data_IF_580172727851
#
_entry.id   IF_580172727851
#
_cell.length_a   1.000
_cell.length_b   1.000
_cell.length_c   1.000
_cell.angle_alpha   90.00
_cell.angle_beta   90.00
_cell.angle_gamma   90.00
#
_symmetry.space_group_name_H-M   'P 1'
#
loop_
_entity.id
_entity.type
_entity.pdbx_description
1 polymer ?
#
# COMPACT_ATOMS: atom_id res chain seq x y z
N UNK A 1 -20.70 3.60 -6.72
CA UNK A 1 -19.61 4.20 -6.93
C UNK A 1 -18.73 3.02 -6.57
N UNK A 2 -17.15 2.79 -7.06
CA UNK A 2 -15.96 2.44 -6.04
C UNK A 2 -15.88 2.96 -4.54
N UNK A 3 -15.98 2.55 -3.85
CA UNK A 3 -15.81 2.45 -2.47
C UNK A 3 -14.16 3.52 -2.24
N UNK A 4 -13.33 2.94 -3.09
CA UNK A 4 -11.64 2.59 -2.98
C UNK A 4 -11.73 4.10 -3.91
N UNK A 5 -12.34 3.92 -4.82
CA UNK A 5 -11.91 5.64 -5.42
C UNK A 5 -13.09 6.74 -4.60
N UNK A 6 -13.72 6.59 -4.46
CA UNK A 6 -14.92 7.73 -3.59
C UNK A 6 -13.96 8.30 -2.27
N UNK A 7 -13.44 6.90 -1.45
CA UNK A 7 -12.17 7.40 -0.49
C UNK A 7 -11.55 8.34 -0.72
N UNK A 8 -10.63 7.97 -1.71
CA UNK A 8 -9.63 8.73 -2.57
C UNK A 8 -9.91 10.44 -2.66
N UNK A 9 -11.02 10.43 -3.42
CA UNK A 9 -11.78 11.31 -3.57
C UNK A 9 -11.77 12.50 -2.40
N UNK A 10 -12.80 11.82 -1.54
CA UNK A 10 -12.61 11.97 -0.16
C UNK A 10 -11.97 12.68 0.68
N UNK A 11 -10.58 12.52 0.26
CA UNK A 11 -9.10 12.85 0.86
C UNK A 11 -8.99 12.03 1.41
N UNK A 12 -9.17 10.93 1.60
CA UNK A 12 -8.21 9.86 2.57
C UNK A 12 -6.98 9.52 2.11
N UNK A 13 -6.07 9.08 2.60
CA UNK A 13 -4.44 8.91 2.49
C UNK A 13 -3.89 7.72 2.03
N UNK A 14 -5.05 6.57 2.61
CA UNK A 14 -4.76 5.14 3.05
C UNK A 14 -5.74 4.46 3.15
N UNK A 15 -5.79 3.35 2.23
CA UNK A 15 -6.64 2.36 1.59
C UNK A 15 -6.41 1.44 2.60
N UNK A 16 -7.22 0.55 3.85
CA UNK A 16 -6.99 -0.62 4.39
C UNK A 16 -8.18 -1.52 3.96
N UNK A 17 -7.36 -2.44 3.50
CA UNK A 17 -8.19 -3.82 2.51
C UNK A 17 -7.23 -5.13 3.49
N UNK A 18 -7.91 -5.65 4.45
CA UNK A 18 -7.81 -6.53 5.21
C UNK A 18 -8.33 -8.00 4.72
N UNK A 19 -8.10 -9.08 4.69
CA UNK A 19 -8.57 -10.23 4.24
C UNK A 19 -8.87 -10.73 2.74
N UNK A 20 -9.04 -9.91 1.60
CA UNK A 20 -9.54 -10.12 0.48
C UNK A 20 -8.30 -10.18 -0.21
N UNK A 21 -8.18 -11.05 -1.20
CA UNK A 21 -7.04 -10.45 -2.39
C UNK A 21 -7.91 -9.79 -3.17
N UNK A 22 -8.89 -10.40 -3.44
CA UNK A 22 -9.93 -9.70 -4.63
C UNK A 22 -10.12 -8.29 -4.91
N UNK A 23 -10.66 -8.39 -3.55
CA UNK A 23 -11.16 -6.06 -2.88
C UNK A 23 -9.94 -5.76 -3.52
N UNK A 24 -8.49 -5.94 -2.51
CA UNK A 24 -7.54 -5.53 -2.99
C UNK A 24 -7.33 -5.26 -4.76
N UNK A 25 -7.40 -6.35 -5.76
CA UNK A 25 -6.80 -6.15 -6.74
C UNK A 25 -8.37 -5.65 -7.80
N UNK A 26 -9.63 -5.04 -7.39
CA UNK A 26 -10.59 -4.73 -7.92
C UNK A 26 -9.93 -3.10 -7.23
N UNK A 27 -10.09 -2.94 -6.29
CA UNK A 27 -9.51 -1.69 -5.92
C UNK A 27 -8.09 -0.74 -6.45
N UNK A 28 -7.26 -1.63 -6.52
CA UNK A 28 -5.85 -1.60 -7.20
C UNK A 28 -6.23 -0.72 -8.42
N UNK A 29 -7.08 -1.85 -9.47
CA UNK A 29 -7.69 -1.74 -11.13
C UNK A 29 -8.55 -0.24 -10.97
N UNK A 30 -9.17 -0.22 -10.10
CA UNK A 30 -10.41 0.93 -10.14
C UNK A 30 -9.55 2.38 -9.86
N UNK A 31 -8.61 2.05 -9.48
CA UNK A 31 -8.03 3.48 -8.82
C UNK A 31 -7.17 3.74 -10.11
N UNK A 32 -6.32 2.70 -10.61
CA UNK A 32 -5.46 3.51 -12.20
C UNK A 32 -5.98 3.81 -12.76
N UNK A 33 -7.64 2.46 -13.45
CA UNK A 33 -7.86 3.12 -14.77
C UNK A 33 -8.72 4.93 -14.03
N UNK A 34 -9.03 5.01 -13.37
CA UNK A 34 -9.43 6.57 -12.32
C UNK A 34 -8.37 7.76 -12.89
N UNK A 35 -6.83 7.45 -12.16
CA UNK A 35 -5.83 8.26 -13.01
C UNK A 35 -5.43 8.12 -14.26
N UNK A 36 -5.48 7.20 -15.14
CA UNK A 36 -5.15 7.18 -16.55
C UNK A 36 -6.07 7.86 -17.37
N UNK A 37 -7.08 7.82 -16.65
CA UNK A 37 -8.52 8.67 -17.35
C UNK A 37 -8.29 10.09 -16.93
N UNK A 38 -7.59 10.65 -16.34
CA UNK A 38 -7.67 11.45 -15.36
C UNK A 38 -8.97 12.20 -14.38
N UNK A 39 -9.66 10.75 -13.82
CA UNK A 39 -11.18 11.15 -13.37
C UNK A 39 -10.30 11.54 -11.88
N UNK A 40 -8.99 10.92 -11.36
CA UNK A 40 -8.08 11.49 -10.45
C UNK A 40 -7.21 11.75 -10.80
N UNK A 41 -6.60 13.39 -10.23
CA UNK A 41 -5.37 14.11 -10.48
C UNK A 41 -4.13 13.58 -9.94
N UNK A 42 -3.48 13.03 -10.72
CA UNK A 42 -1.79 12.82 -10.07
C UNK A 42 -1.68 13.69 -8.75
N UNK A 43 -1.86 14.75 -8.81
CA UNK A 43 -1.58 15.94 -7.51
C UNK A 43 -2.49 15.40 -6.44
N UNK A 44 -3.64 14.69 -7.02
CA UNK A 44 -4.52 14.28 -5.56
C UNK A 44 -3.72 13.02 -4.94
N UNK A 45 -2.93 12.57 -5.53
CA UNK A 45 -2.16 11.21 -5.56
C UNK A 45 -0.51 11.73 -4.70
N UNK A 46 -0.33 12.72 -5.16
CA UNK A 46 1.49 13.10 -4.55
C UNK A 46 1.34 13.71 -3.36
N UNK A 47 -0.36 14.34 -3.43
CA UNK A 47 -0.69 14.57 -1.72
C UNK A 47 -0.27 14.17 -1.14
N UNK A 48 -1.01 12.65 -1.16
CA UNK A 48 -1.40 11.96 -0.50
C UNK A 48 0.01 11.28 -0.14
N UNK A 49 0.87 11.06 -0.95
CA UNK A 49 1.99 10.50 -0.38
C UNK A 49 3.10 11.20 0.13
N UNK A 50 3.33 12.85 0.26
CA UNK A 50 3.70 13.73 0.39
C UNK A 50 3.51 13.76 2.18
N UNK A 51 2.18 13.37 2.54
CA UNK A 51 1.15 13.21 4.21
C UNK A 51 1.84 11.78 4.69
N UNK A 52 1.66 11.16 4.04
CA UNK A 52 2.51 8.84 4.05
C UNK A 52 3.86 9.55 4.65
N UNK A 53 4.72 10.00 3.54
CA UNK A 53 6.08 9.89 3.52
C UNK A 53 6.55 11.09 5.28
N UNK A 54 6.00 11.83 5.20
CA UNK A 54 6.23 13.32 6.59
C UNK A 54 6.16 12.01 7.68
N UNK A 55 5.28 11.09 7.38
CA UNK A 55 4.67 10.21 8.81
C UNK A 55 5.80 8.97 9.06
N UNK A 56 6.26 8.58 7.85
CA UNK A 56 7.72 7.39 7.79
C UNK A 56 8.49 7.98 8.09
N UNK A 57 9.02 9.40 7.70
CA UNK A 57 10.01 10.19 8.48
C UNK A 57 10.03 10.34 9.97
N UNK A 58 9.08 10.30 10.70
CA UNK A 58 8.86 10.55 11.71
C UNK A 58 9.26 9.60 12.62
N UNK A 59 8.47 8.74 11.89
CA UNK A 59 8.84 7.43 13.09
C UNK A 59 9.61 5.49 12.40
N UNK A 60 9.73 5.78 11.01
CA UNK A 60 10.88 4.67 10.59
C UNK A 60 11.82 5.54 10.63
N UNK A 61 12.91 4.79 11.39
CA UNK A 61 14.63 5.38 11.88
C UNK A 61 15.07 4.56 10.32
N UNK A 62 15.44 5.34 9.10
CA UNK A 62 15.84 4.77 8.42
C UNK A 62 17.53 4.86 8.61
N UNK A 63 18.06 3.31 9.17
CA UNK A 63 18.85 2.40 9.11
C UNK A 63 19.34 2.20 8.14
N UNK A 64 20.29 1.66 7.81
CA UNK A 64 21.30 0.56 7.08
C UNK A 64 20.33 -1.27 6.80
N UNK A 65 20.25 -1.05 5.83
CA UNK A 65 19.14 -2.16 5.31
C UNK A 65 19.88 -3.60 5.73
N UNK A 66 20.29 -4.42 7.07
CA UNK A 66 20.82 -5.32 6.92
C UNK A 66 20.34 -6.44 6.03
N UNK A 67 20.89 -7.09 5.34
CA UNK A 67 20.22 -7.67 4.19
C UNK A 67 20.22 -8.86 4.63
N UNK A 68 21.16 -9.82 5.62
CA UNK A 68 21.22 -10.86 6.54
C UNK A 68 20.15 -10.83 7.25
N UNK A 69 19.38 -10.04 8.09
CA UNK A 69 18.35 -9.83 8.83
C UNK A 69 17.22 -9.82 7.98
N UNK A 70 17.02 -9.11 6.66
CA UNK A 70 16.09 -9.20 5.44
C UNK A 70 16.04 -10.81 4.97
N UNK A 71 17.01 -11.40 4.87
CA UNK A 71 16.91 -12.72 4.45
C UNK A 71 16.38 -14.11 5.31
N UNK A 72 16.85 -13.89 6.41
CA UNK A 72 16.10 -14.33 8.03
C UNK A 72 14.80 -14.00 7.48
N UNK A 73 14.02 -13.26 7.98
CA UNK A 73 12.59 -12.69 7.99
C UNK A 73 11.62 -13.44 6.51
N UNK A 74 12.52 -13.60 5.74
CA UNK A 74 12.27 -14.57 4.79
C UNK A 74 11.84 -15.76 4.60
N UNK A 75 13.30 -16.40 4.55
CA UNK A 75 13.44 -17.87 4.98
C UNK A 75 12.22 -18.50 6.34
N UNK A 76 12.36 -17.35 7.12
CA UNK A 76 11.49 -17.81 8.26
C UNK A 76 10.34 -18.07 7.68
N UNK A 77 9.42 -16.89 6.99
CA UNK A 77 8.30 -17.26 6.57
C UNK A 77 8.06 -18.29 5.49
N UNK A 78 9.07 -18.50 4.79
CA UNK A 78 9.18 -20.06 3.93
C UNK A 78 8.67 -21.15 4.76
N UNK A 79 9.60 -21.33 6.18
CA UNK A 79 9.46 -22.42 6.89
C UNK A 79 7.99 -22.74 7.74
N UNK A 80 7.49 -20.90 7.76
CA UNK A 80 5.98 -20.97 8.54
C UNK A 80 4.74 -21.47 7.56
N UNK A 81 5.47 -21.15 6.12
CA UNK A 81 4.36 -21.90 5.57
C UNK A 81 4.63 -23.03 5.07
N UNK A 82 5.72 -23.52 5.28
CA UNK A 82 5.90 -25.32 4.53
C UNK A 82 4.90 -26.32 6.21
N UNK A 83 5.35 -25.83 7.41
CA UNK A 83 5.06 -26.52 8.54
C UNK A 83 3.15 -26.50 9.02
N UNK A 84 2.89 -24.96 8.12
CA UNK A 84 0.99 -25.10 8.18
C UNK A 84 -0.04 -25.66 7.46
N UNK A 85 0.86 -26.66 6.71
CA UNK A 85 0.12 -27.85 5.43
C UNK A 85 0.05 -28.83 6.00
#
# INVERSE_FOLDING_TARGET
GCIALSAIEAGVDLLLICHSHENFFCSYEAILKALERGKISKDRIRSSLYRINRVKERYIEKGDLDIYRVKEYFDDKKRYSRESI
#
